data_IF_305605845704
#
_entry.id   IF_305605845704
#
_cell.length_a   1.000
_cell.length_b   1.000
_cell.length_c   1.000
_cell.angle_alpha   90.00
_cell.angle_beta   90.00
_cell.angle_gamma   90.00
#
_symmetry.space_group_name_H-M   'P 1'
#
loop_
_entity.id
_entity.type
_entity.pdbx_description
1 polymer ?
#
# COMPACT_ATOMS: atom_id res chain seq x y z
N UNK A 1 0.27 9.59 28.70
CA UNK A 1 0.22 10.49 27.21
C UNK A 1 1.15 10.08 26.48
N UNK A 2 1.22 9.33 25.55
CA UNK A 2 2.24 8.92 24.29
C UNK A 2 2.95 10.67 24.26
N UNK A 3 3.67 10.68 23.75
CA UNK A 3 3.69 11.99 23.39
C UNK A 3 3.59 11.97 22.14
N UNK A 4 2.54 12.82 21.21
CA UNK A 4 2.03 12.95 20.44
C UNK A 4 3.20 13.16 19.40
N UNK A 5 3.48 11.93 18.48
CA UNK A 5 4.95 12.32 18.01
C UNK A 5 4.54 13.06 16.26
N UNK A 6 5.32 14.57 16.15
CA UNK A 6 4.66 15.21 15.59
C UNK A 6 5.09 14.80 13.79
N UNK A 7 4.99 15.01 12.87
CA UNK A 7 5.09 14.88 11.61
C UNK A 7 6.05 14.65 10.91
N UNK A 8 6.93 15.45 11.89
CA UNK A 8 8.69 16.07 11.85
C UNK A 8 9.44 14.82 12.13
N UNK A 9 9.26 14.13 13.48
CA UNK A 9 10.00 13.43 14.07
C UNK A 9 9.42 11.65 13.10
N UNK A 10 8.16 11.81 13.09
CA UNK A 10 7.96 10.35 12.12
C UNK A 10 8.98 10.00 10.74
N UNK A 11 8.62 11.63 10.25
CA UNK A 11 9.55 12.25 8.99
C UNK A 11 11.11 11.28 9.26
N UNK A 12 11.59 12.04 10.03
CA UNK A 12 13.05 11.98 9.93
C UNK A 12 13.12 10.55 10.39
N UNK A 13 12.51 9.53 10.75
CA UNK A 13 12.59 8.41 11.23
C UNK A 13 12.57 7.48 9.50
N UNK A 14 11.34 7.85 8.93
CA UNK A 14 11.02 6.84 7.91
C UNK A 14 11.56 7.15 6.60
N UNK A 15 12.09 9.04 6.55
CA UNK A 15 13.02 9.21 5.20
C UNK A 15 13.84 8.26 4.54
N UNK A 16 14.51 7.35 4.97
CA UNK A 16 15.49 6.68 4.38
C UNK A 16 15.10 5.70 3.47
N UNK A 17 13.39 5.18 4.26
CA UNK A 17 12.99 3.89 3.24
C UNK A 17 12.53 4.47 1.68
N UNK A 18 13.09 3.39 0.68
CA UNK A 18 12.70 3.65 -0.51
C UNK A 18 11.35 3.93 -0.89
N UNK A 19 10.24 4.04 -0.30
CA UNK A 19 8.89 3.54 0.02
C UNK A 19 8.72 3.69 1.18
N UNK A 20 7.71 5.51 1.73
CA UNK A 20 6.67 5.31 2.59
C UNK A 20 5.62 6.43 1.72
N UNK A 21 4.95 6.44 3.04
CA UNK A 21 3.20 6.85 2.74
C UNK A 21 2.86 7.46 3.88
N UNK A 22 3.09 8.97 4.22
CA UNK A 22 2.60 9.64 5.53
C UNK A 22 1.34 9.94 5.69
N UNK A 23 0.44 10.03 5.85
CA UNK A 23 -0.77 10.40 5.57
C UNK A 23 -1.39 11.34 7.53
N UNK A 24 -1.53 12.19 7.26
CA UNK A 24 -2.35 12.80 8.29
C UNK A 24 -3.37 13.36 8.18
N UNK A 25 -4.62 13.49 8.95
CA UNK A 25 -5.95 13.67 8.95
C UNK A 25 -6.41 14.61 10.60
N UNK A 26 -7.72 15.07 10.26
CA UNK A 26 -8.08 15.52 11.59
C UNK A 26 -7.84 14.83 13.06
N UNK A 27 -8.15 13.41 12.62
CA UNK A 27 -8.03 12.43 13.37
C UNK A 27 -6.73 11.62 14.30
N UNK A 28 -6.00 11.54 13.06
CA UNK A 28 -4.93 10.20 13.34
C UNK A 28 -3.87 10.55 12.07
N UNK A 29 -2.54 10.29 12.60
CA UNK A 29 -0.90 9.87 11.97
C UNK A 29 -0.86 8.64 11.35
N UNK A 30 -1.24 8.04 9.84
CA UNK A 30 -1.26 6.79 9.32
C UNK A 30 0.13 6.80 9.04
N UNK A 31 1.10 5.76 8.71
CA UNK A 31 2.27 5.75 8.26
C UNK A 31 2.17 4.05 7.69
N UNK A 32 2.41 4.29 6.16
CA UNK A 32 3.00 2.73 5.75
C UNK A 32 4.47 2.95 5.32
N UNK A 33 5.01 1.72 5.78
CA UNK A 33 6.67 1.69 5.33
C UNK A 33 6.94 0.08 5.01
N UNK A 34 7.92 0.10 4.43
CA UNK A 34 8.57 -1.73 4.43
C UNK A 34 9.31 -2.16 5.86
N UNK A 35 8.35 -3.24 6.40
CA UNK A 35 8.86 -4.09 7.35
C UNK A 35 10.22 -3.93 8.09
N UNK A 36 11.33 -3.80 7.00
CA UNK A 36 12.48 -3.46 7.91
C UNK A 36 13.06 -2.25 8.20
N UNK A 37 11.89 -0.91 8.64
CA UNK A 37 11.86 -0.11 9.26
C UNK A 37 11.49 -0.33 10.55
N UNK A 38 12.27 0.46 11.58
CA UNK A 38 11.67 -0.27 12.92
C UNK A 38 10.54 0.89 14.05
N UNK A 39 9.35 0.32 13.76
CA UNK A 39 8.01 1.39 14.31
C UNK A 39 7.52 0.50 15.68
N UNK A 40 8.58 0.21 16.60
CA UNK A 40 8.30 -0.08 17.72
C UNK A 40 7.71 0.97 18.60
N UNK A 41 7.36 2.12 18.64
CA UNK A 41 6.87 3.16 18.81
C UNK A 41 5.87 3.54 19.01
N UNK A 42 4.96 2.74 17.90
CA UNK A 42 3.39 3.26 17.47
C UNK A 42 2.60 2.37 17.84
N UNK A 43 1.25 3.17 17.96
CA UNK A 43 0.19 2.68 19.25
C UNK A 43 -0.66 1.13 18.33
N UNK A 44 -0.37 1.04 17.03
CA UNK A 44 -1.02 0.16 16.39
C UNK A 44 -0.55 0.23 15.06
N UNK A 45 0.20 -1.16 14.67
CA UNK A 45 0.78 -1.91 13.99
C UNK A 45 0.54 -3.10 13.24
N UNK A 46 0.04 -3.00 11.81
CA UNK A 46 -0.07 -3.96 11.11
C UNK A 46 0.72 -4.58 10.04
N UNK A 47 1.15 -5.77 10.21
CA UNK A 47 2.52 -6.57 9.49
C UNK A 47 1.55 -7.65 8.11
N UNK A 48 2.88 -8.03 7.97
CA UNK A 48 2.41 -9.14 6.44
C UNK A 48 1.95 -8.30 5.48
N UNK A 49 1.79 -7.39 4.72
CA UNK A 49 1.48 -6.48 3.59
C UNK A 49 2.52 -7.11 2.42
N UNK A 50 1.72 -7.61 1.46
CA UNK A 50 2.72 -7.37 0.18
C UNK A 50 2.17 -6.22 -0.90
N UNK A 51 2.86 -5.44 -1.24
CA UNK A 51 2.28 -4.20 -2.02
C UNK A 51 2.17 -4.55 -3.73
N UNK A 52 0.93 -4.47 -4.49
CA UNK A 52 1.42 -4.22 -5.92
C UNK A 52 1.24 -2.88 -6.43
N UNK A 53 2.35 -2.61 -7.21
CA UNK A 53 2.20 -0.95 -7.85
C UNK A 53 1.68 -1.38 -9.18
N UNK A 54 0.86 -0.43 -9.38
CA UNK A 54 0.08 -0.38 -10.89
C UNK A 54 0.91 0.12 -11.83
N UNK A 55 1.11 -0.65 -12.89
CA UNK A 55 2.43 -0.32 -13.99
C UNK A 55 1.96 1.06 -14.52
N UNK A 56 2.59 2.10 -14.31
CA UNK A 56 2.37 3.26 -14.90
C UNK A 56 3.63 4.43 -14.81
N UNK A 57 3.30 5.97 -15.07
CA UNK A 57 2.27 6.72 -15.06
C UNK A 57 1.42 6.69 -15.61
N UNK A 58 -0.13 6.27 -14.83
CA UNK A 58 -1.50 6.21 -15.45
C UNK A 58 -2.01 7.75 -15.44
N UNK A 59 -2.23 7.60 -17.07
CA UNK A 59 -3.21 8.99 -18.09
C UNK A 59 -4.31 8.60 -16.91
N UNK A 60 -4.10 10.32 -16.17
CA UNK A 60 -5.43 11.04 -15.99
C UNK A 60 -6.81 10.39 -16.26
N UNK A 61 -6.56 10.46 -17.23
CA UNK A 61 -8.20 9.95 -17.91
C UNK A 61 -8.65 8.23 -18.06
N UNK A 62 -7.38 7.85 -17.81
CA UNK A 62 -8.14 6.05 -17.35
C UNK A 62 -8.81 6.34 -16.54
N UNK A 63 -10.28 5.91 -16.48
CA UNK A 63 -11.39 6.10 -15.02
C UNK A 63 -11.06 4.57 -14.93
N UNK A 64 -11.24 4.18 -13.79
CA UNK A 64 -11.84 2.65 -13.23
C UNK A 64 -10.82 1.66 -12.96
N UNK A 65 -9.52 2.07 -13.10
CA UNK A 65 -8.36 0.82 -12.83
C UNK A 65 -8.11 0.52 -11.28
N UNK A 66 -8.30 1.47 -10.73
CA UNK A 66 -8.49 1.41 -9.12
C UNK A 66 -9.89 0.26 -8.26
N UNK A 67 -10.38 1.23 -9.23
CA UNK A 67 -12.17 -0.06 -9.34
C UNK A 67 -12.18 -1.41 -9.92
N UNK A 68 -11.23 -1.78 -10.78
CA UNK A 68 -11.16 -2.86 -11.45
C UNK A 68 -10.76 -3.67 -10.60
N UNK A 69 -9.28 -3.37 -10.08
CA UNK A 69 -8.49 -4.09 -9.25
C UNK A 69 -9.27 -4.26 -8.00
N UNK A 70 -10.08 -3.31 -7.13
CA UNK A 70 -10.57 -3.34 -5.93
C UNK A 70 -11.72 -4.61 -6.00
N UNK A 71 -12.75 -4.66 -6.94
CA UNK A 71 -13.59 -5.49 -7.59
C UNK A 71 -13.01 -6.59 -7.73
N UNK A 72 -12.00 -6.99 -8.34
CA UNK A 72 -11.16 -8.97 -8.16
C UNK A 72 -10.70 -8.92 -7.54
N UNK A 73 -10.55 -8.20 -6.19
CA UNK A 73 -10.11 -8.78 -5.40
C UNK A 73 -11.23 -8.90 -4.16
N UNK A 74 -12.24 -7.93 -4.20
CA UNK A 74 -13.63 -8.12 -3.48
C UNK A 74 -13.95 -9.37 -3.89
N UNK A 75 -13.79 -9.74 -4.86
CA UNK A 75 -14.78 -10.80 -5.33
C UNK A 75 -14.43 -12.25 -5.13
N UNK A 76 -13.08 -12.27 -4.10
CA UNK A 76 -11.93 -13.38 -3.65
C UNK A 76 -12.15 -13.30 -2.18
N UNK A 77 -13.11 -12.04 -1.54
CA UNK A 77 -12.56 -11.92 -0.55
C UNK A 77 -11.39 -11.30 0.15
N UNK A 78 -10.63 -10.85 -0.85
CA UNK A 78 -9.36 -10.16 -0.26
C UNK A 78 -9.28 -9.28 0.11
N UNK A 79 -9.54 -8.18 1.50
CA UNK A 79 -9.16 -6.83 1.77
C UNK A 79 -8.09 -6.15 1.40
N UNK A 80 -7.87 -4.82 0.68
CA UNK A 80 -7.32 -3.99 0.14
C UNK A 80 -6.72 -2.94 1.07
N UNK A 81 -5.60 -2.36 1.03
CA UNK A 81 -4.94 -1.12 1.45
C UNK A 81 -4.55 -0.45 0.08
N UNK A 82 -5.30 1.05 -0.18
CA UNK A 82 -4.61 1.45 -1.14
C UNK A 82 -4.31 2.98 -0.79
N UNK A 83 -3.24 3.35 -1.86
CA UNK A 83 -2.84 4.19 -1.98
C UNK A 83 -2.32 4.98 -2.94
N UNK A 84 -3.32 6.18 -3.36
CA UNK A 84 -2.95 6.48 -5.24
C UNK A 84 -1.97 7.57 -4.97
N UNK A 85 -0.79 7.73 -5.37
CA UNK A 85 -0.02 8.89 -5.77
C UNK A 85 -0.04 9.90 -6.68
N UNK A 86 0.40 11.03 -6.93
CA UNK A 86 0.60 11.45 -8.47
C UNK A 86 0.78 10.76 -10.06
N UNK A 87 1.73 10.06 -9.77
CA UNK A 87 1.47 8.95 -10.96
C UNK A 87 0.99 7.54 -11.12
N UNK A 88 0.58 7.02 -9.96
CA UNK A 88 0.01 5.40 -9.84
C UNK A 88 -0.51 5.43 -8.56
N UNK A 89 -1.31 4.03 -8.81
CA UNK A 89 -1.70 3.58 -7.90
C UNK A 89 -1.09 2.21 -6.51
N UNK A 90 -0.64 1.91 -5.83
CA UNK A 90 -0.40 1.15 -4.86
C UNK A 90 -1.60 0.17 -3.83
N UNK A 91 -1.58 -0.92 -3.97
CA UNK A 91 -2.78 -1.90 -3.68
C UNK A 91 -1.92 -2.55 -2.49
N UNK A 92 -2.01 -3.15 -1.49
CA UNK A 92 -1.53 -4.28 -0.70
C UNK A 92 -2.57 -5.05 -0.11
N UNK A 93 -2.28 -6.24 -0.09
CA UNK A 93 -2.97 -7.33 0.32
C UNK A 93 -2.20 -8.10 1.79
N UNK A 94 -2.85 -8.32 2.04
CA UNK A 94 -1.73 -9.43 3.33
C UNK A 94 -1.34 -10.52 2.73
N UNK A 95 -0.03 -11.14 2.86
CA UNK A 95 1.23 -11.60 2.06
C UNK A 95 0.51 -13.26 1.89
N UNK A 96 -0.38 -13.37 2.89
CA UNK A 96 -0.88 -14.74 3.30
C UNK A 96 -1.93 -14.84 1.86
N UNK A 97 -2.68 -13.96 1.41
CA UNK A 97 -3.56 -14.04 0.46
C UNK A 97 -2.76 -13.56 -0.71
N UNK A 98 -1.73 -13.46 -1.24
CA UNK A 98 -0.58 -12.62 -2.42
C UNK A 98 -0.99 -14.02 -3.49
N UNK A 99 -0.88 -15.30 -3.25
CA UNK A 99 -1.21 -15.64 -4.40
C UNK A 99 -2.61 -15.99 -4.87
N UNK A 100 -3.22 -15.80 -4.14
CA UNK A 100 -4.91 -15.81 -4.68
C UNK A 100 -4.77 -14.50 -5.32
N UNK A 101 -4.22 -13.53 -4.96
CA UNK A 101 -5.01 -12.41 -5.52
C UNK A 101 -3.60 -11.85 -7.17
N UNK A 102 -3.06 -12.90 -7.22
CA UNK A 102 -1.76 -12.89 -8.15
C UNK A 102 -2.45 -13.54 -9.26
N UNK A 103 -3.66 -15.14 -8.95
CA UNK A 103 -3.75 -15.91 -9.43
C UNK A 103 -5.32 -15.13 -10.09
N UNK A 104 -5.98 -14.21 -9.37
CA UNK A 104 -7.68 -13.50 -9.40
C UNK A 104 -6.77 -12.72 -10.72
N UNK A 105 -5.62 -11.67 -9.94
CA UNK A 105 -5.53 -11.11 -11.95
C UNK A 105 -5.08 -11.78 -13.11
N UNK A 106 -4.33 -12.61 -12.49
CA UNK A 106 -4.14 -13.76 -13.98
C UNK A 106 -5.30 -13.69 -14.84
N UNK A 107 -6.39 -14.16 -14.20
CA UNK A 107 -7.83 -14.99 -14.60
C UNK A 107 -8.64 -14.08 -15.12
N UNK A 108 -8.55 -12.78 -14.91
CA UNK A 108 -8.97 -11.56 -15.17
C UNK A 108 -8.22 -10.73 -16.28
N UNK A 109 -6.50 -11.12 -16.93
CA UNK A 109 -6.19 -10.56 -17.77
C UNK A 109 -5.26 -9.94 -17.25
N UNK A 110 -5.02 -9.68 -16.20
CA UNK A 110 -3.97 -8.55 -15.55
C UNK A 110 -2.64 -9.57 -15.70
N UNK A 111 -1.48 -8.98 -16.37
CA UNK A 111 -0.08 -9.12 -16.31
C UNK A 111 0.33 -8.71 -14.64
N UNK A 112 0.82 -9.82 -14.14
CA UNK A 112 1.52 -9.40 -12.89
C UNK A 112 3.31 -9.73 -13.31
N UNK A 113 3.74 -8.58 -12.52
CA UNK A 113 5.26 -9.03 -12.92
C UNK A 113 5.96 -9.01 -11.52
N UNK A 114 6.79 -10.33 -11.31
CA UNK A 114 7.51 -10.45 -10.11
C UNK A 114 8.52 -9.17 -10.12
N UNK A 115 8.63 -8.28 -9.29
CA UNK A 115 9.66 -6.83 -9.81
C UNK A 115 10.74 -6.86 -8.28
N UNK A 116 11.15 -6.77 -7.66
CA UNK A 116 11.67 -6.68 -6.07
C UNK A 116 12.46 -5.38 -5.82
N UNK A 117 11.68 -4.10 -6.69
CA UNK A 117 11.90 -2.83 -6.46
C UNK A 117 11.93 -2.15 -5.15
N UNK A 118 10.98 -2.50 -4.37
CA UNK A 118 10.72 -1.84 -3.17
C UNK A 118 10.36 -2.53 -1.88
#
# INVERSE_FOLDING_TARGET
MIPTANVSTIFESISSAKFFNLTQTSDEISVVVPATVNLLEYSAVEFNFRCFKVHGPLDFSLIGILSFISTCLADQKVSIFAVSTYDTDYVMVNEEKVDLAVDTFKKKGIKVIEDAHF
#
